data_IF_368572075225
#
_entry.id   IF_368572075225
#
_cell.length_a   1.000
_cell.length_b   1.000
_cell.length_c   1.000
_cell.angle_alpha   90.00
_cell.angle_beta   90.00
_cell.angle_gamma   90.00
#
_symmetry.space_group_name_H-M   'P 1'
#
loop_
_entity.id
_entity.type
_entity.pdbx_description
1 polymer ?
#
# COMPACT_ATOMS: atom_id res chain seq x y z
N UNK A 1 -1.30 2.83 -1.78
CA UNK A 1 -2.02 2.05 -3.35
C UNK A 1 -1.71 0.64 -2.93
N UNK A 2 -2.59 -0.74 -3.44
CA UNK A 2 -2.55 -1.94 -3.04
C UNK A 2 -2.77 -2.41 -4.26
N UNK A 3 -1.97 -4.25 -4.44
CA UNK A 3 -2.11 -5.26 -5.22
C UNK A 3 -2.84 -5.30 -6.53
N UNK A 4 -3.01 -5.17 -7.69
CA UNK A 4 -3.79 -4.82 -8.20
C UNK A 4 -4.74 -6.48 -9.03
N UNK A 5 -4.13 -7.33 -8.30
CA UNK A 5 -4.74 -8.58 -8.00
C UNK A 5 -5.40 -9.03 -6.57
N UNK A 6 -6.11 -9.12 -6.16
CA UNK A 6 -6.68 -9.41 -4.85
C UNK A 6 -6.65 -11.16 -4.42
N UNK A 7 -6.42 -11.29 -3.34
CA UNK A 7 -6.88 -12.46 -2.97
C UNK A 7 -7.48 -13.21 -3.44
N UNK A 8 -7.76 -14.28 -4.14
CA UNK A 8 -8.87 -15.16 -5.31
C UNK A 8 -9.08 -14.64 -6.42
N UNK A 9 -8.34 -14.02 -7.07
CA UNK A 9 -8.71 -13.11 -8.51
C UNK A 9 -7.14 -13.19 -9.60
N UNK A 10 -6.72 -14.49 -8.94
CA UNK A 10 -5.43 -15.10 -9.64
C UNK A 10 -5.27 -14.87 -10.61
N UNK A 11 -6.71 -15.51 -11.59
CA UNK A 11 -6.95 -16.24 -13.27
C UNK A 11 -6.73 -14.72 -13.62
N UNK A 12 -6.99 -13.80 -13.26
CA UNK A 12 -7.32 -12.40 -13.72
C UNK A 12 -5.91 -11.46 -13.84
N UNK A 13 -5.00 -11.88 -13.17
CA UNK A 13 -3.79 -11.38 -12.98
C UNK A 13 -3.05 -10.47 -14.62
N UNK A 14 -3.07 -11.30 -15.49
CA UNK A 14 -2.34 -10.26 -16.80
C UNK A 14 -3.58 -9.58 -17.32
N UNK A 15 -4.82 -9.47 -17.26
CA UNK A 15 -5.57 -8.23 -17.62
C UNK A 15 -5.78 -7.15 -17.45
N UNK A 16 -5.43 -7.50 -15.52
CA UNK A 16 -5.13 -6.50 -14.82
C UNK A 16 -3.96 -5.76 -14.67
N UNK A 17 -2.39 -6.04 -14.84
CA UNK A 17 -1.55 -5.66 -15.06
C UNK A 17 -1.60 -4.63 -16.27
N UNK A 18 -2.27 -5.31 -17.46
CA UNK A 18 -2.18 -4.86 -18.64
C UNK A 18 -3.28 -3.20 -18.15
N UNK A 19 -4.36 -3.46 -17.65
CA UNK A 19 -5.49 -2.18 -17.00
C UNK A 19 -4.97 -1.76 -16.59
N UNK A 20 -3.93 -1.91 -15.56
CA UNK A 20 -3.81 -1.27 -14.46
C UNK A 20 -2.31 -0.45 -14.21
N UNK A 21 -1.66 -0.80 -15.77
CA UNK A 21 -0.29 -0.29 -15.88
C UNK A 21 -0.24 1.06 -15.64
N UNK A 22 -0.92 1.85 -16.24
CA UNK A 22 -1.30 3.26 -16.45
C UNK A 22 -1.43 3.94 -14.87
N UNK A 23 -1.33 3.20 -13.83
CA UNK A 23 -1.72 3.65 -12.82
C UNK A 23 -0.53 3.29 -11.77
N UNK A 24 0.31 2.24 -11.92
CA UNK A 24 1.49 2.62 -11.05
C UNK A 24 2.23 3.69 -10.75
N UNK A 25 2.54 3.46 -9.42
CA UNK A 25 3.01 4.16 -8.32
C UNK A 25 4.43 4.25 -8.11
N UNK A 26 4.86 5.29 -9.30
CA UNK A 26 6.82 5.40 -9.68
C UNK A 26 6.98 7.07 -9.21
N UNK A 27 8.40 7.74 -9.37
CA UNK A 27 8.56 8.43 -9.01
C UNK A 27 8.26 9.66 -9.92
N UNK A 28 7.93 9.61 -11.39
CA UNK A 28 7.22 10.10 -12.18
C UNK A 28 6.19 10.87 -11.54
N UNK A 29 5.07 9.98 -10.86
CA UNK A 29 3.40 9.67 -10.52
C UNK A 29 3.79 10.56 -8.76
N UNK A 30 4.59 10.28 -7.98
CA UNK A 30 5.34 11.23 -7.21
C UNK A 30 5.45 12.61 -6.59
N UNK A 31 6.51 12.45 -8.20
CA UNK A 31 7.10 14.38 -8.50
C UNK A 31 5.67 15.09 -8.32
N UNK A 32 4.43 14.27 -8.75
CA UNK A 32 3.68 15.74 -8.97
C UNK A 32 2.53 15.33 -7.66
N UNK A 33 2.61 14.99 -6.65
CA UNK A 33 2.69 14.99 -5.69
C UNK A 33 2.82 16.28 -4.90
N UNK A 34 2.36 16.45 -3.33
CA UNK A 34 3.30 17.65 -2.50
C UNK A 34 4.53 17.14 -2.17
N UNK A 35 5.49 17.92 -2.13
CA UNK A 35 6.85 17.68 -1.52
C UNK A 35 6.50 17.20 0.06
N UNK A 36 5.65 17.18 0.49
CA UNK A 36 5.41 16.29 2.44
C UNK A 36 4.55 14.88 1.97
N UNK A 37 3.82 15.07 0.82
CA UNK A 37 3.51 13.41 0.41
C UNK A 37 4.38 12.93 0.96
N UNK A 38 3.40 11.20 1.68
CA UNK A 38 4.01 10.12 1.75
C UNK A 38 3.03 9.30 0.99
N UNK A 39 4.07 7.74 0.43
CA UNK A 39 3.39 6.61 0.13
C UNK A 39 3.55 5.62 1.21
N UNK A 40 2.06 4.95 1.02
CA UNK A 40 1.38 4.16 1.59
C UNK A 40 0.91 2.84 1.05
N UNK A 41 1.28 1.69 1.48
CA UNK A 41 0.86 0.25 0.91
C UNK A 41 0.61 -0.70 2.23
N UNK A 42 -0.48 -0.93 1.93
CA UNK A 42 -0.94 -2.11 3.21
C UNK A 42 -0.24 -3.20 3.20
N UNK A 43 0.54 -4.01 2.13
CA UNK A 43 1.64 -5.49 1.71
C UNK A 43 0.12 -6.29 2.07
N UNK A 44 1.29 -7.17 1.00
CA UNK A 44 2.39 -7.46 0.63
C UNK A 44 2.23 -7.05 -0.85
N UNK A 45 3.59 -6.13 -1.38
CA UNK A 45 3.89 -5.37 -2.37
C UNK A 45 3.92 -5.99 -3.53
N UNK A 46 4.01 -6.12 -4.68
CA UNK A 46 4.23 -6.00 -5.98
C UNK A 46 5.29 -5.70 -7.07
N UNK A 47 6.47 -5.68 -6.03
CA UNK A 47 7.44 -4.42 -6.75
C UNK A 47 7.40 -4.58 -8.53
N UNK A 48 7.51 -3.22 -9.36
CA UNK A 48 7.25 -3.43 -10.41
C UNK A 48 5.80 -3.38 -10.64
N UNK A 49 5.51 -3.93 -10.26
CA UNK A 49 3.56 -3.50 -10.80
C UNK A 49 2.92 -2.81 -10.31
N UNK A 50 2.36 -2.42 -8.86
CA UNK A 50 1.68 -1.39 -8.52
C UNK A 50 2.67 -0.46 -7.92
N UNK A 51 3.72 -0.54 -7.58
CA UNK A 51 4.72 0.24 -7.25
C UNK A 51 6.25 -0.25 -7.33
N UNK A 52 6.89 1.19 -7.60
CA UNK A 52 8.61 0.58 -8.09
C UNK A 52 9.37 1.01 -7.09
N UNK A 53 10.62 0.21 -6.79
CA UNK A 53 11.72 -0.24 -6.41
C UNK A 53 11.57 1.18 -4.98
N UNK A 54 12.10 2.34 -6.10
CA UNK A 54 12.72 3.72 -5.75
C UNK A 54 11.12 4.30 -4.69
N UNK A 55 10.16 4.00 -4.88
CA UNK A 55 9.21 4.59 -4.43
C UNK A 55 8.97 3.94 -2.99
N UNK A 56 8.83 2.77 -2.99
CA UNK A 56 8.56 2.01 -1.78
C UNK A 56 9.85 1.89 -0.80
N UNK A 57 10.89 1.81 -1.50
CA UNK A 57 12.19 1.79 -0.27
C UNK A 57 12.76 3.49 -0.45
N UNK A 58 12.05 4.33 -0.71
CA UNK A 58 12.32 5.76 -0.79
C UNK A 58 11.78 6.36 0.31
N UNK A 59 12.40 7.88 0.35
CA UNK A 59 12.39 8.48 1.58
C UNK A 59 10.86 9.46 2.20
N UNK A 60 10.00 8.79 1.04
CA UNK A 60 8.84 9.25 1.63
C UNK A 60 7.98 8.11 1.64
N UNK A 61 8.53 7.16 1.64
CA UNK A 61 7.86 5.49 2.05
C UNK A 61 7.38 5.77 3.87
N UNK A 62 6.45 5.49 3.91
CA UNK A 62 6.02 4.82 5.76
C UNK A 62 5.49 3.83 5.37
N UNK A 63 5.39 2.58 4.70
CA UNK A 63 5.22 1.58 4.45
C UNK A 63 5.01 0.21 6.05
N UNK A 64 6.78 0.61 6.69
CA UNK A 64 6.58 0.15 7.69
C UNK A 64 6.30 0.50 9.04
N UNK A 65 5.82 1.82 9.13
CA UNK A 65 5.27 2.52 10.30
C UNK A 65 3.78 2.62 10.33
N UNK A 66 3.48 2.13 8.72
CA UNK A 66 2.13 1.85 8.47
C UNK A 66 1.73 0.51 9.00
N UNK A 67 2.60 -0.32 8.73
CA UNK A 67 2.77 -2.33 8.73
C UNK A 67 2.56 -1.73 10.55
N UNK A 68 3.65 -1.30 11.24
CA UNK A 68 3.91 -1.30 12.89
C UNK A 68 2.43 -0.79 13.44
N UNK A 69 1.28 0.11 13.17
CA UNK A 69 0.68 0.78 13.55
C UNK A 69 -0.66 0.24 13.59
N UNK A 70 -0.41 -1.06 12.82
CA UNK A 70 -1.57 -1.81 13.03
C UNK A 70 -1.64 -2.78 14.27
N UNK A 71 -0.89 -3.18 15.24
CA UNK A 71 -0.69 -3.49 16.19
C UNK A 71 -1.53 -2.73 16.80
N UNK A 72 -1.13 -1.37 17.47
CA UNK A 72 -1.64 -0.20 18.37
C UNK A 72 -3.15 0.13 18.08
N UNK A 73 -3.29 -0.02 16.49
CA UNK A 73 -4.82 0.19 15.91
C UNK A 73 -5.69 -0.78 16.69
N UNK A 74 -4.92 -2.33 16.51
CA UNK A 74 -5.76 -3.42 16.84
C UNK A 74 -5.81 -4.02 18.02
N UNK A 75 -4.99 -3.17 19.21
CA UNK A 75 -5.11 -3.50 20.60
C UNK A 75 -6.13 -1.99 20.72
N UNK A 76 -6.13 -1.23 20.34
CA UNK A 76 -7.17 0.20 21.19
C UNK A 76 -8.53 -0.26 20.53
N UNK A 77 -8.99 -1.05 19.45
CA UNK A 77 -10.18 -1.33 19.09
C UNK A 77 -10.27 -2.90 20.24
N UNK A 78 -9.59 -3.41 20.36
CA UNK A 78 -9.78 -4.93 21.67
C UNK A 78 -10.55 -3.87 23.13
N UNK A 79 -9.84 -3.17 23.59
CA UNK A 79 -10.14 -2.35 24.38
C UNK A 79 -11.07 -1.42 24.94
N UNK A 80 -11.32 -1.14 23.49
CA UNK A 80 -13.04 -0.17 23.43
C UNK A 80 -13.89 -1.38 23.30
N UNK A 81 -13.70 -2.37 22.82
CA UNK A 81 -14.80 -3.81 22.83
C UNK A 81 -14.63 -4.03 23.69
N UNK A 82 -14.17 -4.61 24.19
CA UNK A 82 -13.87 -5.44 25.41
C UNK A 82 -14.35 -5.09 27.18
N UNK A 83 -13.82 -3.63 27.46
CA UNK A 83 -14.61 -2.43 27.96
C UNK A 83 -16.15 -2.05 28.03
N UNK A 84 -16.93 -2.63 26.98
CA UNK A 84 -18.02 -2.11 26.91
C UNK A 84 -19.20 -3.51 27.32
N UNK A 85 -18.49 -4.09 27.98
CA UNK A 85 -19.10 -5.28 29.15
C UNK A 85 -19.23 -5.08 30.04
#
# INVERSE_FOLDING_TARGET
>A
TDVWTSMGQEDEQAERAAAFAPYQVNSKLMALAKKDAVFMHCLPAHRGEEVTDDVVDGPQSIVFDEAENRLHAQKAVMVALMKRT
#
